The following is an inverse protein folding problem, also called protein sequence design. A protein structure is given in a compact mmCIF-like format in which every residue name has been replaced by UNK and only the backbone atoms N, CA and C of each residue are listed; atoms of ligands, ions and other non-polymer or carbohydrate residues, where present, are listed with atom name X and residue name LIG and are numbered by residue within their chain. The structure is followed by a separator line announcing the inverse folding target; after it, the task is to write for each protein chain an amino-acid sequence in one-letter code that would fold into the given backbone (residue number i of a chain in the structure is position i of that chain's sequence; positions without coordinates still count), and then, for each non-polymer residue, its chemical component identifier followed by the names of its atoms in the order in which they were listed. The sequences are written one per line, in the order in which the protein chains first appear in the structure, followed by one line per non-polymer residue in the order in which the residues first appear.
data_IF_105389524812
#
_entry.id   IF_105389524812
#
_cell.length_a   1.000
_cell.length_b   1.000
_cell.length_c   1.000
_cell.angle_alpha   90.00
_cell.angle_beta   90.00
_cell.angle_gamma   90.00
#
_symmetry.space_group_name_H-M   'P 1'
#
loop_
_entity.id
_entity.type
_entity.pdbx_description
1 polymer ?
#
# COMPACT_ATOMS: atom_id res chain seq x y z
N UNK A 1 -4.93 21.87 -31.30
CA UNK A 1 -5.87 20.59 -30.51
C UNK A 1 -5.92 20.27 -29.28
N UNK A 2 -6.54 20.87 -27.65
CA UNK A 2 -6.43 20.79 -26.84
C UNK A 2 -7.12 19.61 -26.07
N UNK A 3 -6.26 19.08 -26.18
CA UNK A 3 -6.69 17.50 -25.24
C UNK A 3 -6.71 18.09 -24.04
N UNK A 4 -8.18 17.95 -23.38
CA UNK A 4 -8.34 18.18 -22.21
C UNK A 4 -7.50 17.61 -21.14
N UNK A 5 -6.47 17.82 -20.42
CA UNK A 5 -6.19 17.24 -19.65
C UNK A 5 -6.46 16.35 -18.43
N UNK A 6 -7.79 16.14 -19.35
CA UNK A 6 -8.84 15.21 -18.04
C UNK A 6 -8.43 13.77 -18.09
N UNK A 7 -7.78 14.05 -16.59
CA UNK A 7 -7.66 12.23 -16.44
C UNK A 7 -9.04 11.99 -15.96
N UNK A 8 -9.16 10.30 -16.20
CA UNK A 8 -10.49 9.50 -15.88
C UNK A 8 -10.81 9.52 -14.03
N UNK A 9 -10.10 10.02 -13.68
CA UNK A 9 -10.56 10.19 -12.23
C UNK A 9 -10.18 12.20 -11.75
N UNK A 10 -10.87 12.31 -10.86
CA UNK A 10 -10.85 13.91 -10.51
C UNK A 10 -9.50 14.06 -9.42
N UNK A 11 -9.05 14.69 -8.82
CA UNK A 11 -7.72 14.88 -7.95
C UNK A 11 -8.31 14.28 -6.10
N UNK A 12 -9.54 14.47 -6.10
CA UNK A 12 -10.23 13.96 -4.69
C UNK A 12 -10.22 11.75 -5.54
N UNK A 13 -10.37 11.88 -6.06
CA UNK A 13 -11.12 10.37 -6.51
C UNK A 13 -9.72 9.78 -6.09
N UNK A 14 -8.49 10.04 -6.85
CA UNK A 14 -7.25 9.74 -6.97
C UNK A 14 -6.13 9.79 -5.95
N UNK A 15 -6.54 10.69 -4.85
CA UNK A 15 -6.14 10.64 -3.66
C UNK A 15 -6.72 9.55 -2.55
N UNK A 16 -7.74 9.20 -2.78
CA UNK A 16 -8.81 8.27 -2.11
C UNK A 16 -8.39 7.08 -2.73
N UNK A 17 -8.18 6.21 -3.93
CA UNK A 17 -7.16 5.57 -4.58
C UNK A 17 -5.67 5.43 -4.39
N UNK A 18 -5.23 6.61 -3.96
CA UNK A 18 -3.41 6.51 -3.59
C UNK A 18 -3.35 5.98 -2.08
N UNK A 19 -4.41 6.22 -0.93
CA UNK A 19 -4.92 6.00 -0.10
C UNK A 19 -4.97 4.64 0.56
N UNK A 20 -6.22 4.15 -0.39
CA UNK A 20 -6.04 2.95 -0.51
C UNK A 20 -4.93 1.87 -1.14
N UNK A 21 -4.17 2.54 -1.96
CA UNK A 21 -2.91 1.49 -2.19
C UNK A 21 -2.44 1.60 -0.68
N UNK A 22 -1.94 2.73 -0.92
CA UNK A 22 -1.18 2.92 0.47
C UNK A 22 -1.31 1.64 1.85
N UNK A 23 -2.70 1.81 1.85
CA UNK A 23 -2.71 0.88 3.19
C UNK A 23 -2.37 -0.50 2.69
N UNK A 24 -2.73 -1.20 1.47
CA UNK A 24 -2.51 -2.48 1.33
C UNK A 24 -1.12 -2.29 1.59
N UNK A 25 0.13 -1.91 0.70
CA UNK A 25 1.01 -1.91 1.08
C UNK A 25 2.11 -1.52 2.30
N UNK A 26 1.09 -1.23 3.16
CA UNK A 26 1.52 -1.23 4.23
C UNK A 26 1.18 -2.22 5.44
N UNK A 27 0.10 -2.77 4.93
CA UNK A 27 -0.49 -4.14 5.73
C UNK A 27 0.29 -5.44 5.09
N UNK A 28 0.72 -5.26 4.19
CA UNK A 28 1.62 -6.25 3.16
C UNK A 28 2.98 -6.17 4.02
N UNK A 29 3.39 -5.10 4.54
CA UNK A 29 4.84 -5.02 4.78
C UNK A 29 4.83 -6.08 6.66
N UNK A 30 3.37 -5.23 6.66
CA UNK A 30 3.48 -6.00 8.57
C UNK A 30 2.94 -7.27 8.46
N UNK A 31 2.57 -8.12 7.48
CA UNK A 31 2.40 -9.32 7.47
C UNK A 31 3.72 -10.28 7.24
N UNK A 32 4.05 -9.52 5.93
CA UNK A 32 5.80 -10.23 6.00
C UNK A 32 6.16 -10.10 6.78
N UNK A 33 6.51 -8.85 7.51
CA UNK A 33 7.48 -8.90 8.94
C UNK A 33 7.45 -10.19 9.86
N UNK A 34 5.83 -10.10 10.32
CA UNK A 34 5.44 -11.20 10.86
C UNK A 34 5.94 -12.40 10.37
N UNK A 35 5.70 -12.89 9.22
CA UNK A 35 6.51 -14.41 8.58
C UNK A 35 7.37 -14.53 8.78
N UNK A 36 8.67 -13.24 8.20
CA UNK A 36 10.20 -13.61 8.46
C UNK A 36 10.44 -14.11 10.00
N UNK A 37 9.71 -13.55 10.53
CA UNK A 37 9.90 -14.11 12.31
C UNK A 37 10.05 -15.29 12.24
N UNK A 38 8.50 -16.08 12.03
CA UNK A 38 8.62 -17.47 12.29
C UNK A 38 9.29 -18.77 11.50
N UNK A 39 9.34 -18.24 9.88
CA UNK A 39 9.86 -18.56 9.00
C UNK A 39 11.19 -19.27 9.10
N UNK A 40 11.67 -20.66 9.20
CA UNK A 40 12.63 -20.79 9.29
C UNK A 40 14.29 -21.11 8.05
N UNK A 41 13.33 -21.17 7.18
CA UNK A 41 14.36 -21.25 5.79
C UNK A 41 14.88 -19.90 5.28
N UNK A 42 15.74 -19.62 5.30
CA UNK A 42 17.15 -18.40 5.09
C UNK A 42 16.46 -17.97 3.50
N UNK A 43 16.37 -18.69 2.32
CA UNK A 43 16.11 -18.59 1.12
C UNK A 43 14.61 -17.61 1.16
N UNK A 44 13.70 -18.16 2.00
CA UNK A 44 12.40 -17.56 1.50
C UNK A 44 12.45 -16.36 2.96
N UNK A 45 13.40 -16.45 3.91
CA UNK A 45 13.50 -14.70 4.61
C UNK A 45 13.94 -13.53 3.35
N UNK A 46 14.83 -13.97 2.85
CA UNK A 46 15.24 -13.23 1.87
C UNK A 46 14.54 -12.45 0.51
N UNK A 47 13.65 -13.54 -0.26
CA UNK A 47 12.15 -13.72 -0.54
C UNK A 47 11.23 -12.79 -0.07
N UNK A 48 10.72 -12.82 0.88
CA UNK A 48 10.19 -11.97 1.81
C UNK A 48 10.90 -10.48 1.95
N UNK A 49 12.43 -10.47 2.55
CA UNK A 49 12.82 -9.12 2.77
C UNK A 49 12.70 -8.52 1.83
N UNK A 50 12.72 -9.05 0.58
CA UNK A 50 12.98 -8.04 -0.50
C UNK A 50 11.87 -7.27 -0.71
N UNK A 51 10.56 -8.31 -0.76
CA UNK A 51 9.26 -7.78 -0.83
C UNK A 51 8.95 -6.67 0.20
N UNK A 52 9.11 -7.33 1.09
CA UNK A 52 8.93 -6.06 2.60
C UNK A 52 9.47 -4.59 1.99
N UNK A 53 10.85 -4.29 1.08
CA UNK A 53 11.59 -3.22 0.59
C UNK A 53 10.51 -2.91 -0.20
N UNK A 54 10.09 -3.73 -1.23
CA UNK A 54 9.64 -2.78 -2.56
C UNK A 54 8.21 -2.38 -2.03
N UNK A 55 7.73 -3.05 -0.54
CA UNK A 55 6.48 -2.07 -0.42
C UNK A 55 6.55 -0.90 -0.07
N UNK A 56 8.05 -1.23 0.87
CA UNK A 56 8.20 0.23 1.91
C UNK A 56 8.27 1.16 0.63
N UNK A 57 9.12 1.31 -0.09
CA UNK A 57 9.11 2.03 -1.57
C UNK A 57 8.01 2.69 -1.99
N UNK A 58 6.85 1.55 -2.26
CA UNK A 58 5.65 1.79 -2.93
C UNK A 58 5.15 2.59 -1.60
N UNK A 59 4.84 2.38 -0.62
CA UNK A 59 4.53 3.15 0.41
C UNK A 59 4.91 4.19 0.49
N UNK A 60 6.18 4.68 0.49
CA UNK A 60 6.59 6.18 0.19
C UNK A 60 6.54 6.98 -1.00
N UNK A 61 6.53 6.41 -1.94
CA UNK A 61 6.44 6.48 -3.47
C UNK A 61 4.80 7.18 -3.49
N UNK A 62 3.94 6.22 -2.98
CA UNK A 62 2.26 6.87 -2.89
C UNK A 62 1.94 7.97 -2.00
N UNK A 63 2.88 7.89 -0.94
CA UNK A 63 2.97 8.97 0.17
C UNK A 63 3.28 10.48 -0.24
N UNK A 64 4.08 10.66 -0.77
CA UNK A 64 4.77 11.78 -1.98
C UNK A 64 3.98 12.34 -3.05
N UNK A 65 2.80 11.11 -3.66
CA UNK A 65 2.09 11.66 -4.50
C UNK A 65 0.50 12.28 -3.61
N UNK A 66 0.62 12.25 -2.68
CA UNK A 66 -0.66 12.94 -1.85
C UNK A 66 -0.66 14.23 -1.48
N UNK A 67 0.69 14.81 -1.56
CA UNK A 67 0.15 16.31 -1.24
C UNK A 67 0.23 17.04 -2.74
N UNK A 68 0.40 16.38 -3.69
CA UNK A 68 0.74 16.96 -5.18
C UNK A 68 -0.92 17.00 -5.35
N UNK A 69 -2.03 16.15 -4.83
CA UNK A 69 -3.11 15.94 -4.74
C UNK A 69 -3.75 16.90 -3.83
N UNK A 70 -3.13 17.78 -2.99
CA UNK A 70 -3.32 18.88 -1.74
C UNK A 70 -3.74 17.50 -0.41
N UNK A 71 -3.82 16.51 -0.32
CA UNK A 71 -3.61 15.81 1.07
C UNK A 71 -2.40 15.13 1.50
N UNK A 72 -2.91 15.00 2.81
CA UNK A 72 -1.93 14.58 3.86
C UNK A 72 -0.82 13.50 3.12
N UNK A 73 0.41 13.69 3.14
CA UNK A 73 1.50 12.57 2.91
C UNK A 73 1.30 11.49 3.52
N UNK A 74 0.67 11.00 4.88
CA UNK A 74 1.05 9.70 5.69
C UNK A 74 -0.11 9.13 6.26
N UNK A 75 -1.32 9.78 5.33
CA UNK A 75 -2.78 8.95 5.77
C UNK A 75 -2.64 7.74 4.63
N UNK A 76 -3.55 6.93 5.16
CA UNK A 76 -3.79 5.55 4.53
C UNK A 76 -5.16 5.19 4.90
N UNK A 77 -6.15 4.60 4.42
CA UNK A 77 -7.57 4.27 4.50
C UNK A 77 -7.56 3.13 3.56
N UNK A 78 -8.67 2.16 4.77
CA UNK A 78 -8.65 1.13 3.43
C UNK A 78 -9.69 1.10 2.40
N UNK A 79 -9.70 0.42 1.10
CA UNK A 79 -10.95 0.30 0.28
C UNK A 79 -12.07 0.55 0.87
N UNK A 80 -12.44 -0.38 2.00
CA UNK A 80 -13.57 -1.37 2.11
C UNK A 80 -13.28 -2.43 3.45
N UNK A 81 -14.45 -2.35 4.49
CA UNK A 81 -14.76 -3.11 5.23
C UNK A 81 -14.10 -4.81 4.92
N UNK A 82 -14.73 -5.24 3.75
CA UNK A 82 -14.64 -6.21 2.91
C UNK A 82 -12.69 -6.91 2.97
N UNK A 83 -12.00 -6.04 2.49
CA UNK A 83 -10.92 -5.30 2.45
C UNK A 83 -9.84 -5.67 3.74
N UNK A 84 -10.57 -4.91 4.94
CA UNK A 84 -10.02 -5.21 5.91
C UNK A 84 -10.20 -6.34 6.84
N UNK A 85 -11.07 -7.01 6.47
CA UNK A 85 -11.47 -8.56 7.11
C UNK A 85 -10.61 -9.37 6.45
N UNK A 86 -10.28 -9.04 5.22
CA UNK A 86 -9.05 -9.87 3.97
C UNK A 86 -7.91 -9.66 4.72
N UNK A 87 -7.10 -8.88 4.83
CA UNK A 87 -5.93 -8.80 5.27
C UNK A 87 -6.04 -8.70 7.06
N UNK A 88 -7.22 -8.91 7.97
CA UNK A 88 -7.04 -9.64 8.68
C UNK A 88 -6.78 -11.17 9.05
N UNK A 89 -7.86 -11.53 7.76
CA UNK A 89 -7.73 -13.21 7.80
C UNK A 89 -6.39 -13.75 7.61
N UNK A 90 -5.59 -13.16 6.57
CA UNK A 90 -4.15 -13.53 6.37
C UNK A 90 -3.50 -13.45 7.34
N UNK A 91 -2.98 -12.25 7.60
CA UNK A 91 -2.58 -12.22 9.16
C UNK A 91 -2.43 -12.92 10.26
N UNK A 92 -3.85 -13.42 10.87
CA UNK A 92 -3.97 -14.55 11.66
C UNK A 92 -4.16 -16.47 11.33
N UNK A 93 -3.74 -16.67 9.90
CA UNK A 93 -3.16 -17.80 9.08
C UNK A 93 -2.21 -18.08 9.39
#
# INVERSE_FOLDING_TARGET
MTHPLSGHFSADESARLIRNYRYAVERMMRMLGGWIALTPELSAKLLMGRHVWDNAQHADALGRRLPELRAQAHVSEPANEAFVAFMDAIEEA
#
